data_IF_248799717793
#
_entry.id   IF_248799717793
#
_cell.length_a   1.000
_cell.length_b   1.000
_cell.length_c   1.000
_cell.angle_alpha   90.00
_cell.angle_beta   90.00
_cell.angle_gamma   90.00
#
_symmetry.space_group_name_H-M   'P 1'
#
loop_
_entity.id
_entity.type
_entity.pdbx_description
1 polymer ?
#
# COMPACT_ATOMS: atom_id res chain seq x y z
N UNK A 1 -12.15 2.93 -10.89
CA UNK A 1 -11.08 3.11 -9.05
C UNK A 1 -10.40 4.10 -9.67
N UNK A 2 -10.16 5.34 -9.37
CA UNK A 2 -9.53 6.33 -9.08
C UNK A 2 -7.92 6.20 -8.94
N UNK A 3 -7.09 6.69 -9.69
CA UNK A 3 -5.31 6.89 -9.30
C UNK A 3 -5.06 7.91 -9.54
N UNK A 4 -3.88 8.20 -8.30
CA UNK A 4 -3.49 9.81 -8.79
C UNK A 4 -2.79 10.21 -10.13
N UNK A 5 -2.08 8.90 -10.83
CA UNK A 5 -1.09 9.46 -12.10
C UNK A 5 -1.69 7.97 -12.77
N UNK A 6 -1.45 7.75 -14.01
CA UNK A 6 -1.02 6.84 -14.84
C UNK A 6 0.28 5.42 -13.94
N UNK A 7 1.13 6.46 -13.21
CA UNK A 7 2.30 5.49 -12.50
C UNK A 7 1.42 4.38 -11.66
N UNK A 8 0.72 5.19 -10.66
CA UNK A 8 -0.04 4.57 -9.97
C UNK A 8 -0.91 3.14 -10.38
N UNK A 9 -1.63 3.76 -11.16
CA UNK A 9 -2.27 2.59 -12.38
C UNK A 9 -1.85 1.27 -12.38
N UNK A 10 -0.14 1.88 -13.38
CA UNK A 10 0.79 0.72 -14.16
C UNK A 10 1.15 -0.08 -12.83
N UNK A 11 1.56 1.01 -12.19
CA UNK A 11 2.27 -0.26 -10.97
C UNK A 11 1.24 -0.93 -9.86
N UNK A 12 -0.35 -0.65 -9.97
CA UNK A 12 -1.29 -1.25 -9.40
C UNK A 12 -1.31 -2.59 -10.52
N UNK A 13 -1.09 -2.69 -11.58
CA UNK A 13 -1.52 -3.77 -12.67
C UNK A 13 -0.46 -4.70 -12.65
N UNK A 14 0.63 -4.31 -12.33
CA UNK A 14 1.81 -5.18 -11.91
C UNK A 14 1.98 -5.80 -10.47
N UNK A 15 1.70 -5.20 -9.50
CA UNK A 15 0.87 -5.74 -8.24
C UNK A 15 -0.05 -6.72 -8.58
N UNK A 16 -1.26 -6.41 -9.04
CA UNK A 16 -2.27 -7.50 -9.68
C UNK A 16 -1.73 -8.20 -10.24
N UNK A 17 -0.68 -8.59 -10.95
CA UNK A 17 -0.03 -9.34 -11.92
C UNK A 17 0.87 -10.55 -11.22
N UNK A 18 1.31 -9.93 -10.15
CA UNK A 18 2.43 -10.90 -9.13
C UNK A 18 1.51 -11.32 -8.29
N UNK A 19 0.26 -10.59 -7.74
CA UNK A 19 -0.48 -11.39 -6.75
C UNK A 19 -2.07 -11.40 -7.22
N UNK A 20 -2.18 -12.29 -7.52
CA UNK A 20 -3.46 -12.74 -8.21
C UNK A 20 -4.49 -12.64 -6.91
N UNK A 21 -4.56 -12.88 -6.18
CA UNK A 21 -5.52 -13.07 -4.90
C UNK A 21 -6.17 -11.51 -5.10
N UNK A 22 -5.91 -10.30 -5.83
CA UNK A 22 -6.38 -9.31 -5.72
C UNK A 22 -7.87 -9.12 -6.38
N UNK A 23 -7.74 -9.93 -7.22
CA UNK A 23 -9.56 -10.15 -7.66
C UNK A 23 -10.33 -10.94 -7.42
N UNK A 24 -9.63 -11.67 -5.81
CA UNK A 24 -10.67 -12.39 -4.92
C UNK A 24 -10.67 -12.09 -3.89
N UNK A 25 -9.75 -11.15 -3.15
CA UNK A 25 -9.53 -10.71 -2.01
C UNK A 25 -9.79 -8.86 -1.53
N UNK A 26 -10.78 -8.59 -1.24
CA UNK A 26 -11.19 -7.12 -0.72
C UNK A 26 -9.85 -6.32 -0.10
N UNK A 27 -9.79 -7.03 1.12
CA UNK A 27 -8.92 -6.60 1.97
C UNK A 27 -7.25 -6.58 0.79
N UNK A 28 -7.18 -7.80 0.71
CA UNK A 28 -6.04 -7.84 -0.30
C UNK A 28 -6.00 -6.76 -1.35
N UNK A 29 -6.71 -6.79 -2.01
CA UNK A 29 -6.99 -5.66 -3.55
C UNK A 29 -6.50 -4.37 -2.86
N UNK A 30 -7.23 -3.73 -1.94
CA UNK A 30 -7.20 -2.56 -0.97
C UNK A 30 -5.74 -2.59 -0.51
N UNK A 31 -4.95 -3.40 0.13
CA UNK A 31 -3.71 -3.66 0.16
C UNK A 31 -2.54 -2.88 -0.42
N UNK A 32 -3.06 -4.01 -2.35
CA UNK A 32 -2.40 -3.60 -3.07
C UNK A 32 -2.27 -2.55 -3.88
N UNK A 33 -3.53 -1.72 -3.66
CA UNK A 33 -4.32 -0.77 -4.66
C UNK A 33 -3.23 0.53 -3.48
N UNK A 34 -2.99 0.43 -2.44
CA UNK A 34 -2.36 1.50 -1.24
C UNK A 34 -0.73 1.13 -2.01
N UNK A 35 -0.52 -0.34 -2.16
CA UNK A 35 1.21 -0.52 -2.44
C UNK A 35 1.49 0.06 -3.63
N UNK A 36 0.44 0.41 -4.63
CA UNK A 36 0.82 0.80 -5.87
C UNK A 36 0.65 2.70 -6.26
N UNK A 37 0.94 2.97 -4.95
CA UNK A 37 0.94 4.11 -4.83
C UNK A 37 2.73 4.69 -5.28
N UNK A 38 3.00 5.43 -5.75
CA UNK A 38 4.41 5.66 -6.75
C UNK A 38 5.35 5.80 -6.01
N UNK A 39 5.16 6.71 -4.30
CA UNK A 39 6.24 6.91 -3.72
C UNK A 39 5.84 5.72 -2.42
N UNK A 40 5.01 4.65 -2.02
CA UNK A 40 4.99 3.64 -1.54
C UNK A 40 5.58 2.11 -2.71
N UNK A 41 5.57 2.04 -3.95
CA UNK A 41 6.14 1.62 -4.71
C UNK A 41 7.33 1.38 -4.41
N UNK A 42 7.77 3.01 -5.05
CA UNK A 42 9.33 2.81 -4.73
C UNK A 42 10.12 2.42 -3.13
N UNK A 43 9.13 2.04 -2.00
CA UNK A 43 10.27 1.42 -0.83
C UNK A 43 10.53 -0.10 -0.96
N UNK A 44 10.26 -0.73 -2.28
CA UNK A 44 10.35 -2.00 -2.29
C UNK A 44 10.30 -2.39 -3.65
N UNK A 45 11.02 -3.40 -3.66
CA UNK A 45 11.11 -4.40 -5.33
C UNK A 45 10.49 -5.58 -4.83
N UNK A 46 9.50 -5.38 -5.79
CA UNK A 46 8.12 -6.11 -6.15
C UNK A 46 8.62 -7.88 -6.32
N UNK A 47 9.42 -7.91 -6.96
CA UNK A 47 10.06 -9.42 -7.04
C UNK A 47 10.37 -10.39 -5.34
N UNK A 48 10.70 -9.27 -4.79
CA UNK A 48 11.00 -9.64 -3.35
C UNK A 48 10.28 -10.09 -2.41
N UNK A 49 8.80 -9.41 -2.58
CA UNK A 49 8.06 -9.24 -1.70
C UNK A 49 7.23 -10.75 -2.34
N UNK A 50 6.73 -11.47 -0.77
CA UNK A 50 6.48 -12.16 -0.78
C UNK A 50 4.62 -12.77 -0.30
N UNK A 51 4.36 -12.09 0.28
CA UNK A 51 3.30 -11.70 1.03
C UNK A 51 2.36 -11.08 0.63
N UNK A 52 2.58 -10.11 0.43
CA UNK A 52 1.71 -8.72 -0.13
C UNK A 52 3.07 -7.71 -0.73
N UNK A 53 2.28 -6.23 -0.88
CA UNK A 53 3.06 -5.03 -0.87
C UNK A 53 3.70 -4.70 0.27
N UNK A 54 3.49 -5.15 1.74
CA UNK A 54 4.20 -4.39 2.88
C UNK A 54 4.42 -5.40 3.26
N UNK A 55 5.63 -6.31 2.44
CA UNK A 55 6.15 -7.27 3.69
C UNK A 55 7.16 -7.19 4.57
N UNK A 56 7.99 -5.60 3.28
CA UNK A 56 9.06 -4.70 4.06
C UNK A 56 8.30 -3.99 5.19
N UNK A 57 7.27 -3.47 5.26
CA UNK A 57 7.43 -2.53 6.49
C UNK A 57 7.05 -3.13 7.29
N UNK A 58 6.34 -4.57 7.58
CA UNK A 58 5.96 -5.29 8.61
C UNK A 58 7.68 -5.52 9.33
N UNK A 59 8.43 -6.07 8.50
CA UNK A 59 9.87 -6.13 8.74
C UNK A 59 10.41 -4.95 9.63
N UNK A 60 10.23 -3.35 9.11
CA UNK A 60 10.59 -2.49 9.64
C UNK A 60 9.73 -2.24 10.97
N UNK A 61 8.11 -2.71 11.04
CA UNK A 61 7.57 -2.51 12.50
C UNK A 61 8.11 -3.43 13.58
N UNK A 62 8.90 -4.81 12.79
CA UNK A 62 9.51 -5.46 14.09
C UNK A 62 10.72 -4.50 14.74
N UNK A 63 11.31 -4.18 13.76
CA UNK A 63 12.94 -3.29 14.40
C UNK A 63 13.28 -1.98 13.98
N UNK A 64 12.78 -0.96 13.87
CA UNK A 64 12.87 0.13 13.26
C UNK A 64 14.43 0.55 13.25
N UNK A 65 14.67 0.52 14.41
CA UNK A 65 16.42 1.04 14.30
C UNK A 65 17.39 0.14 13.72
N UNK A 66 17.62 -0.94 13.30
CA UNK A 66 18.23 -1.61 12.92
C UNK A 66 17.39 -2.09 11.56
N UNK A 67 16.55 -1.61 10.79
CA UNK A 67 15.96 -1.73 9.59
C UNK A 67 16.82 -1.44 8.42
N UNK A 68 17.38 -0.20 8.72
CA UNK A 68 18.61 0.73 7.50
C UNK A 68 19.73 -0.31 7.85
N UNK A 69 20.26 -0.91 8.60
CA UNK A 69 21.19 -1.35 9.19
C UNK A 69 21.02 -3.11 8.28
N UNK A 70 19.89 -3.49 8.31
CA UNK A 70 19.05 -4.72 7.94
C UNK A 70 18.86 -4.39 5.74
N UNK A 71 19.27 -3.31 5.30
CA UNK A 71 18.74 -3.08 4.43
C UNK A 71 20.49 -3.12 3.22
N UNK A 72 21.25 -2.02 4.02
CA UNK A 72 22.61 -1.99 3.78
C UNK A 72 22.86 -3.51 3.74
N UNK A 73 22.69 -5.05 4.27
CA UNK A 73 22.91 -6.11 4.44
C UNK A 73 22.30 -7.32 3.78
N UNK A 74 21.19 -6.22 2.94
CA UNK A 74 19.97 -7.38 2.31
C UNK A 74 19.62 -8.39 2.71
N UNK A 75 19.04 -8.05 4.34
CA UNK A 75 18.36 -8.58 4.58
C UNK A 75 16.51 -8.26 5.00
N UNK A 76 16.63 -6.99 4.42
CA UNK A 76 14.74 -6.44 3.76
C UNK A 76 14.77 -6.67 2.37
N UNK A 77 13.10 -6.52 2.43
CA UNK A 77 12.68 -6.34 1.00
C UNK A 77 12.93 -4.94 0.59
N UNK A 78 12.53 -3.86 1.59
CA UNK A 78 12.41 -2.53 0.77
C UNK A 78 13.27 -1.87 2.15
N UNK A 79 12.69 -0.62 1.74
CA UNK A 79 13.30 0.77 2.36
C UNK A 79 12.12 2.08 2.66
N UNK A 80 12.53 2.39 3.78
CA UNK A 80 11.60 3.75 3.70
C UNK A 80 11.61 5.04 3.86
N UNK A 81 13.20 5.29 3.28
CA UNK A 81 13.29 6.43 2.65
C UNK A 81 12.74 6.99 1.83
N UNK A 82 11.64 6.82 0.54
CA UNK A 82 10.69 7.56 0.22
C UNK A 82 9.19 8.13 0.50
N UNK A 83 9.07 7.45 2.02
CA UNK A 83 8.04 7.51 2.69
C UNK A 83 8.35 9.25 3.11
N UNK A 84 6.73 9.80 3.02
CA UNK A 84 6.68 11.01 3.85
C UNK A 84 5.80 10.65 4.81
N UNK A 85 5.36 11.68 5.80
CA UNK A 85 4.60 11.67 6.67
C UNK A 85 3.19 11.16 5.82
N UNK A 86 2.58 12.14 4.86
CA UNK A 86 1.29 11.50 4.26
C UNK A 86 1.37 9.97 3.94
N UNK A 87 2.29 9.37 2.97
CA UNK A 87 2.47 8.05 2.35
C UNK A 87 2.77 7.39 3.51
N UNK A 88 3.06 7.29 4.88
CA UNK A 88 3.14 6.37 5.55
C UNK A 88 1.52 6.64 6.82
N UNK A 89 0.98 7.48 6.51
CA UNK A 89 -0.41 7.35 7.12
C UNK A 89 -1.02 6.43 6.38
N UNK A 90 -0.99 6.22 5.13
CA UNK A 90 -1.38 5.22 3.61
C UNK A 90 -1.21 4.19 4.05
N UNK A 91 0.09 4.13 4.31
CA UNK A 91 0.64 2.12 4.27
C UNK A 91 0.03 2.00 6.02
N UNK A 92 -0.28 2.49 6.69
CA UNK A 92 -0.96 2.67 8.15
C UNK A 92 -2.37 1.67 7.84
N UNK A 93 -3.42 2.77 7.04
CA UNK A 93 -4.10 2.31 6.65
C UNK A 93 -4.00 1.18 5.86
N UNK A 94 -3.52 1.07 4.78
CA UNK A 94 -3.22 -0.69 4.27
C UNK A 94 -3.25 -1.69 4.68
N UNK A 95 -2.28 -1.84 5.76
CA UNK A 95 -2.51 -2.44 7.01
C UNK A 95 -3.57 -2.84 6.96
N UNK A 96 -4.57 -1.74 7.81
CA UNK A 96 -5.61 -1.81 8.64
C UNK A 96 -6.76 -2.09 7.47
N UNK A 97 -6.86 -1.56 6.18
CA UNK A 97 -7.30 -2.19 5.81
C UNK A 97 -7.45 -4.06 5.01
N UNK A 98 -6.40 -4.36 5.47
CA UNK A 98 -5.56 -5.60 4.92
C UNK A 98 -6.00 -6.55 5.94
N UNK A 99 -5.18 -6.36 7.29
CA UNK A 99 -5.45 -7.19 8.18
C UNK A 99 -5.85 -6.35 9.91
N UNK A 100 -6.63 -5.67 10.07
CA UNK A 100 -6.72 -4.70 10.84
C UNK A 100 -5.55 -4.14 12.06
N UNK A 101 -4.90 -4.19 11.42
CA UNK A 101 -3.67 -3.57 12.08
C UNK A 101 -4.22 -1.59 12.40
N UNK A 102 -3.93 -2.05 13.93
CA UNK A 102 -4.20 -0.06 14.51
C UNK A 102 -3.72 0.63 13.59
N UNK A 103 -4.79 1.90 13.12
CA UNK A 103 -4.77 3.10 12.43
C UNK A 103 -5.76 4.11 13.34
N UNK A 104 -4.96 5.09 13.00
CA UNK A 104 -5.85 6.56 13.53
C UNK A 104 -6.16 7.74 12.30
N UNK A 105 -7.38 6.87 12.31
CA UNK A 105 -8.14 8.10 11.00
C UNK A 105 -8.12 9.09 11.37
N UNK A 106 -8.25 9.85 12.45
CA UNK A 106 -8.26 10.98 12.46
C UNK A 106 -7.05 11.80 11.97
N UNK A 107 -5.58 11.18 12.04
CA UNK A 107 -4.22 11.79 12.16
C UNK A 107 -4.32 11.77 10.36
N UNK A 108 -5.02 10.22 10.18
CA UNK A 108 -4.60 10.65 8.63
C UNK A 108 -5.09 11.58 7.81
N UNK A 109 -6.97 11.57 7.91
CA UNK A 109 -7.32 12.35 7.23
C UNK A 109 -6.98 14.42 8.21
N UNK A 110 -6.29 14.39 9.35
CA UNK A 110 -5.78 15.98 9.41
C UNK A 110 -4.06 15.97 8.43
N UNK A 111 -3.63 14.72 8.15
CA UNK A 111 -1.94 14.77 7.60
C UNK A 111 -2.78 15.01 6.03
N UNK A 112 -3.33 13.63 5.47
CA UNK A 112 -3.61 13.89 3.90
C UNK A 112 -4.23 15.13 3.21
N UNK A 113 -2.99 15.36 1.95
CA UNK A 113 -3.81 16.28 1.02
C UNK A 113 -4.73 15.60 0.11
N UNK A 114 -5.58 16.64 -0.67
CA UNK A 114 -6.65 16.44 -1.63
C UNK A 114 -6.47 14.91 -2.50
N UNK A 115 -4.91 14.47 -2.86
CA UNK A 115 -4.84 13.37 -3.31
C UNK A 115 -4.40 12.29 -2.81
N UNK A 116 -4.66 12.07 -1.74
CA UNK A 116 -3.68 11.04 -0.75
C UNK A 116 -4.98 10.73 0.02
N UNK A 117 -5.56 12.07 0.17
CA UNK A 117 -7.44 11.73 1.07
C UNK A 117 -8.19 11.03 -0.46
N UNK A 118 -8.20 11.08 -1.68
CA UNK A 118 -9.08 10.67 -2.86
C UNK A 118 -8.37 9.07 -2.56
N UNK A 119 -6.81 8.82 -2.87
CA UNK A 119 -6.71 7.49 -2.08
C UNK A 119 -6.88 6.73 -1.60
N UNK A 120 -6.94 7.59 -0.15
CA UNK A 120 -7.89 6.49 0.69
C UNK A 120 -8.99 6.57 0.92
N UNK A 121 -9.54 7.36 0.01
CA UNK A 121 -11.45 6.87 0.01
C UNK A 121 -11.66 5.68 -1.00
N UNK A 122 -10.75 5.34 -2.05
CA UNK A 122 -10.84 4.57 -3.16
C UNK A 122 -10.20 3.22 -2.82
N UNK A 123 -9.15 3.25 -1.38
CA UNK A 123 -8.90 2.07 -1.09
C UNK A 123 -10.22 1.52 -0.10
N UNK A 124 -10.49 2.50 0.53
CA UNK A 124 -11.55 2.60 1.77
C UNK A 124 -13.23 1.36 0.87
N UNK A 125 -13.44 2.28 -0.09
CA UNK A 125 -14.15 1.85 -1.23
C UNK A 125 -13.66 0.02 -1.76
N UNK A 126 -12.47 -0.23 -2.00
CA UNK A 126 -12.47 -1.18 -2.68
C UNK A 126 -12.50 -2.55 -1.23
N UNK A 127 -11.99 -1.73 -0.23
CA UNK A 127 -12.32 -2.87 0.84
C UNK A 127 -13.54 -3.45 0.99
N UNK A 128 -14.73 -1.99 1.24
CA UNK A 128 -15.74 -2.10 1.25
C UNK A 128 -17.42 -3.01 0.14
N UNK A 129 -16.38 -2.61 -0.77
CA UNK A 129 -17.32 -2.47 -2.14
C UNK A 129 -16.53 -3.89 -3.15
N UNK A 130 -17.82 -5.25 -3.36
CA UNK A 130 -17.04 -5.82 -4.29
C UNK A 130 -16.30 -5.60 -5.63
N UNK A 131 -15.44 -6.34 -6.00
CA UNK A 131 -14.99 -6.01 -7.43
C UNK A 131 -15.99 -5.95 -8.66
N UNK A 132 -17.58 -5.95 -8.51
CA UNK A 132 -18.04 -6.17 -9.40
C UNK A 132 -19.08 -4.75 -9.60
N UNK A 133 -18.72 -4.45 -11.07
CA UNK A 133 -19.33 -3.77 -11.44
C UNK A 133 -19.02 -2.03 -11.45
N UNK A 134 -18.22 -1.52 -12.47
CA UNK A 134 -18.36 -0.64 -13.15
C UNK A 134 -17.27 -0.19 -13.87
N UNK A 135 -17.00 -1.67 -15.10
CA UNK A 135 -16.21 -1.39 -16.71
C UNK A 135 -17.54 -1.44 -18.12
N UNK A 136 -18.58 -0.72 -17.53
CA UNK A 136 -18.98 -0.54 -18.50
C UNK A 136 -20.00 1.08 -17.96
N UNK A 137 -19.20 1.79 -18.49
CA UNK A 137 -20.19 3.11 -18.67
C UNK A 137 -19.22 4.10 -19.98
#
# INVERSE_FOLDING_TARGET
MFFADEQHKANFQRIAAKFPEVKKARDYCAACYIGAYPEIYKCFSLEKQKHGPFDWYFDYMDDPADFVKRRDRWKTTGDTAPLTGQTRRLVELGLNLWNGHDFNLSDGLNTWDRELYLVALQAIDLRRSSPILSLAQ
#
